data_IF_046106950617
#
_entry.id   IF_046106950617
#
_cell.length_a   1.000
_cell.length_b   1.000
_cell.length_c   1.000
_cell.angle_alpha   90.00
_cell.angle_beta   90.00
_cell.angle_gamma   90.00
#
_symmetry.space_group_name_H-M   'P 1'
#
loop_
_entity.id
_entity.type
_entity.pdbx_description
1 polymer ?
#
# COMPACT_ATOMS: atom_id res chain seq x y z
N UNK A 1 33.58 -50.95 34.19
CA UNK A 1 34.09 -50.16 33.03
C UNK A 1 33.64 -50.64 31.80
N UNK A 2 32.44 -50.26 31.07
CA UNK A 2 31.68 -50.31 29.73
C UNK A 2 31.71 -49.22 29.27
N UNK A 3 32.59 -49.03 28.29
CA UNK A 3 32.51 -48.32 27.48
C UNK A 3 31.62 -48.60 26.65
N UNK A 4 30.92 -47.30 26.05
CA UNK A 4 29.20 -46.99 24.74
C UNK A 4 29.45 -45.87 24.23
N UNK A 5 30.36 -45.71 22.75
CA UNK A 5 30.02 -45.34 21.87
C UNK A 5 29.63 -43.83 21.60
N UNK A 6 29.99 -43.04 21.66
CA UNK A 6 30.24 -41.54 20.71
C UNK A 6 30.08 -42.27 19.23
N UNK A 7 29.03 -43.12 19.33
CA UNK A 7 29.27 -42.93 17.60
C UNK A 7 27.70 -42.61 16.66
N UNK A 8 26.84 -42.22 17.53
CA UNK A 8 25.72 -40.99 16.85
C UNK A 8 25.62 -39.67 16.49
N UNK A 9 26.56 -38.46 17.08
CA UNK A 9 26.73 -37.53 16.72
C UNK A 9 27.82 -37.44 15.55
N UNK A 10 28.20 -38.15 14.70
CA UNK A 10 28.60 -37.90 13.24
C UNK A 10 27.41 -37.83 12.32
N UNK A 11 27.08 -38.83 12.26
CA UNK A 11 25.49 -39.48 11.50
C UNK A 11 24.40 -38.04 11.50
N UNK A 12 24.61 -37.76 12.65
CA UNK A 12 23.42 -36.31 12.82
C UNK A 12 23.94 -35.28 11.99
N UNK A 13 25.08 -34.89 12.39
CA UNK A 13 25.63 -33.92 11.55
C UNK A 13 26.08 -34.05 10.09
N UNK A 14 26.79 -34.88 9.15
CA UNK A 14 26.59 -35.60 8.38
C UNK A 14 24.79 -35.63 7.68
N UNK A 15 24.42 -36.03 8.26
CA UNK A 15 22.81 -35.82 8.06
C UNK A 15 22.15 -34.48 7.57
N UNK A 16 22.23 -33.76 8.67
CA UNK A 16 21.81 -32.20 8.96
C UNK A 16 22.79 -31.53 7.62
N UNK A 17 24.03 -31.53 7.65
CA UNK A 17 24.96 -30.89 6.28
C UNK A 17 24.44 -31.59 4.73
N UNK A 18 23.95 -32.85 4.85
CA UNK A 18 23.82 -33.35 3.43
C UNK A 18 22.09 -32.70 3.33
N UNK A 19 21.16 -32.95 4.16
CA UNK A 19 19.85 -32.06 3.76
C UNK A 19 20.69 -30.41 3.80
N UNK A 20 20.97 -29.90 4.44
CA UNK A 20 21.19 -28.69 3.77
C UNK A 20 21.73 -28.18 2.34
N UNK A 21 22.50 -29.14 2.03
CA UNK A 21 23.58 -29.15 0.87
C UNK A 21 22.10 -29.42 -0.04
N UNK A 22 21.46 -30.22 0.07
CA UNK A 22 20.33 -30.28 -1.22
C UNK A 22 19.42 -29.49 -1.16
N UNK A 23 19.20 -28.48 0.07
CA UNK A 23 18.04 -27.14 0.52
C UNK A 23 18.93 -26.11 -0.50
N UNK A 24 19.53 -25.62 -0.39
CA UNK A 24 20.72 -25.08 -1.04
C UNK A 24 20.56 -25.36 -2.71
N UNK A 25 20.81 -26.21 -3.29
CA UNK A 25 20.70 -26.82 -4.56
C UNK A 25 19.27 -26.25 -5.04
N UNK A 26 18.47 -27.22 -4.43
CA UNK A 26 17.13 -26.84 -4.89
C UNK A 26 16.73 -25.00 -4.63
N UNK A 27 16.87 -24.46 -4.12
CA UNK A 27 16.84 -22.81 -3.46
C UNK A 27 17.23 -22.08 -4.69
N UNK A 28 19.33 -22.52 -5.40
CA UNK A 28 19.80 -22.23 -6.32
C UNK A 28 18.92 -22.55 -7.83
N UNK A 29 18.36 -23.64 -7.73
CA UNK A 29 17.81 -24.23 -9.24
C UNK A 29 16.46 -23.42 -9.25
N UNK A 30 15.57 -22.68 -8.37
CA UNK A 30 14.70 -22.12 -8.53
C UNK A 30 14.61 -21.03 -8.60
N UNK A 31 16.14 -20.23 -8.09
CA UNK A 31 16.35 -18.84 -8.15
C UNK A 31 16.26 -18.69 -9.73
N UNK A 32 17.28 -19.55 -10.23
CA UNK A 32 17.81 -19.50 -11.60
C UNK A 32 16.55 -20.03 -12.40
N UNK A 33 15.63 -20.54 -12.55
CA UNK A 33 14.44 -20.77 -12.61
C UNK A 33 13.69 -19.66 -12.65
N UNK A 34 13.26 -19.40 -11.91
CA UNK A 34 12.73 -18.00 -11.93
C UNK A 34 13.09 -17.03 -12.45
N UNK A 35 14.03 -16.26 -12.55
CA UNK A 35 15.36 -15.30 -13.49
C UNK A 35 15.41 -15.71 -14.97
N UNK A 36 15.27 -17.20 -15.05
CA UNK A 36 15.36 -17.86 -16.53
C UNK A 36 13.84 -17.22 -17.11
N UNK A 37 12.54 -17.78 -16.52
CA UNK A 37 11.24 -17.16 -16.91
C UNK A 37 10.88 -15.49 -17.42
N UNK A 38 12.11 -14.76 -16.25
CA UNK A 38 11.68 -13.44 -15.96
C UNK A 38 12.23 -12.91 -17.58
N UNK A 39 13.36 -13.48 -17.51
CA UNK A 39 13.86 -13.36 -18.95
C UNK A 39 13.82 -13.42 -20.35
N UNK A 40 12.97 -14.64 -20.08
CA UNK A 40 11.95 -14.99 -21.64
C UNK A 40 10.97 -14.31 -21.58
N UNK A 41 10.09 -13.67 -20.49
CA UNK A 41 8.69 -12.62 -20.71
C UNK A 41 9.26 -11.60 -20.91
N UNK A 42 10.65 -11.18 -20.89
CA UNK A 42 11.56 -9.52 -21.03
C UNK A 42 11.11 -9.98 -22.64
N UNK A 43 11.77 -11.13 -23.29
CA UNK A 43 12.56 -11.09 -24.63
C UNK A 43 10.84 -11.06 -25.55
N UNK A 44 10.07 -11.60 -25.18
CA UNK A 44 8.48 -11.70 -25.49
C UNK A 44 8.29 -10.14 -25.72
N UNK A 45 8.13 -9.74 -24.43
CA UNK A 45 7.90 -8.02 -24.56
C UNK A 45 8.42 -7.05 -25.47
N UNK A 46 9.95 -7.56 -25.39
CA UNK A 46 10.65 -6.50 -26.63
C UNK A 46 10.20 -7.49 -27.70
N UNK A 47 10.19 -8.36 -28.37
CA UNK A 47 9.88 -9.01 -29.53
C UNK A 47 8.03 -8.14 -30.34
N UNK A 48 7.26 -7.54 -29.36
CA UNK A 48 6.12 -7.23 -29.17
C UNK A 48 6.48 -5.55 -28.48
N UNK A 49 7.39 -5.19 -28.70
CA UNK A 49 7.11 -3.83 -28.02
C UNK A 49 6.28 -3.21 -27.64
N UNK A 50 6.22 -3.85 -26.15
CA UNK A 50 5.93 -3.41 -25.35
C UNK A 50 6.85 -2.85 -23.88
N UNK A 51 7.17 -1.27 -24.28
CA UNK A 51 8.11 -1.14 -23.09
C UNK A 51 7.69 -1.08 -21.79
N UNK A 52 6.34 -0.64 -21.65
CA UNK A 52 6.21 -0.93 -20.27
C UNK A 52 6.01 -2.17 -19.46
N UNK A 53 5.92 -3.26 -20.13
CA UNK A 53 6.19 -4.82 -19.54
C UNK A 53 7.84 -4.80 -19.63
N UNK A 54 8.47 -4.43 -20.58
CA UNK A 54 9.85 -4.47 -20.40
C UNK A 54 10.46 -3.62 -19.41
N UNK A 55 10.05 -2.20 -19.69
CA UNK A 55 10.75 -1.84 -18.15
C UNK A 55 10.19 -2.17 -16.51
N UNK A 56 8.81 -2.60 -16.94
CA UNK A 56 8.77 -3.49 -15.48
C UNK A 56 9.76 -4.49 -14.90
N UNK A 57 9.66 -5.53 -16.27
CA UNK A 57 10.37 -6.91 -15.62
C UNK A 57 12.02 -6.29 -15.85
N UNK A 58 12.60 -5.60 -16.20
CA UNK A 58 13.71 -4.64 -16.21
C UNK A 58 13.88 -4.50 -15.04
N UNK A 59 13.37 -3.76 -14.28
CA UNK A 59 13.27 -2.98 -12.60
C UNK A 59 12.98 -4.34 -11.84
N UNK A 60 12.17 -5.18 -12.07
CA UNK A 60 12.55 -6.37 -11.19
C UNK A 60 13.59 -6.96 -11.23
N UNK A 61 14.71 -7.25 -12.35
CA UNK A 61 15.60 -8.32 -12.70
C UNK A 61 16.52 -6.96 -11.22
N UNK A 62 16.69 -5.91 -12.14
CA UNK A 62 18.03 -4.95 -11.38
C UNK A 62 17.55 -4.73 -9.76
N UNK A 63 16.21 -4.32 -9.20
CA UNK A 63 16.16 -4.03 -8.12
C UNK A 63 16.19 -5.04 -6.87
N UNK A 64 16.86 -6.16 -7.20
CA UNK A 64 16.83 -7.41 -6.06
C UNK A 64 15.69 -7.38 -5.58
N UNK A 65 15.17 -9.11 -4.54
CA UNK A 65 14.50 -9.26 -3.63
C UNK A 65 14.15 -8.39 -2.78
N UNK A 66 13.42 -7.20 -2.80
CA UNK A 66 13.13 -6.27 -1.54
C UNK A 66 12.75 -7.38 -0.09
N UNK A 67 12.84 -7.57 0.52
CA UNK A 67 12.11 -7.95 1.59
C UNK A 67 11.57 -7.23 2.19
N UNK A 68 10.39 -6.89 1.65
CA UNK A 68 9.35 -5.78 2.24
C UNK A 68 8.44 -6.35 3.46
N UNK A 69 8.70 -7.25 3.90
CA UNK A 69 7.47 -7.71 4.68
C UNK A 69 8.23 -7.60 6.32
N UNK A 70 7.59 -6.62 6.93
CA UNK A 70 7.97 -6.29 8.26
C UNK A 70 7.11 -6.97 9.05
N UNK A 71 7.56 -7.99 9.74
CA UNK A 71 6.51 -8.78 10.92
C UNK A 71 6.09 -7.52 11.75
N UNK A 72 5.02 -7.92 12.01
CA UNK A 72 3.82 -7.16 12.91
C UNK A 72 4.71 -7.43 14.39
N UNK A 73 4.36 -6.18 14.86
CA UNK A 73 5.30 -5.97 16.34
C UNK A 73 4.36 -5.85 17.53
N UNK A 74 4.28 -6.70 19.16
CA UNK A 74 3.30 -6.27 20.01
C UNK A 74 4.24 -4.77 20.12
N UNK A 75 3.60 -4.82 21.75
CA UNK A 75 3.97 -3.40 21.97
C UNK A 75 5.39 -3.24 23.04
N UNK A 76 5.73 -4.36 23.56
CA UNK A 76 7.28 -4.57 24.04
C UNK A 76 8.40 -4.83 22.83
N UNK A 77 7.61 -4.99 21.45
CA UNK A 77 8.73 -4.94 20.26
C UNK A 77 9.06 -6.52 19.81
N UNK A 78 8.28 -7.33 20.27
CA UNK A 78 8.13 -8.83 19.70
C UNK A 78 7.13 -8.86 18.53
N UNK A 79 7.70 -9.97 17.94
CA UNK A 79 6.80 -10.30 16.58
C UNK A 79 5.86 -11.47 16.84
N UNK A 80 4.78 -10.46 16.33
CA UNK A 80 3.78 -11.16 16.11
C UNK A 80 3.50 -12.10 15.60
N UNK A 81 2.93 -13.38 15.92
CA UNK A 81 2.69 -14.72 15.03
C UNK A 81 1.51 -15.28 14.98
N UNK A 82 0.70 -15.60 13.84
CA UNK A 82 -0.72 -16.07 13.39
C UNK A 82 -1.32 -14.67 12.72
N UNK A 83 -2.63 -15.08 12.55
CA UNK A 83 -3.59 -13.77 12.02
C UNK A 83 -4.68 -13.73 13.24
N UNK A 84 -5.07 -14.20 14.11
CA UNK A 84 -5.50 -13.59 15.45
C UNK A 84 -5.09 -12.73 16.32
N UNK A 85 -3.99 -12.66 16.38
CA UNK A 85 -2.98 -11.89 17.30
C UNK A 85 -2.98 -10.99 16.75
N UNK A 86 -2.24 -10.87 15.31
CA UNK A 86 -2.23 -9.81 14.08
C UNK A 86 -3.50 -8.99 15.00
N UNK A 87 -4.84 -9.33 14.04
CA UNK A 87 -6.09 -8.37 14.51
C UNK A 87 -5.93 -7.96 15.72
N UNK A 88 -5.79 -8.58 16.80
CA UNK A 88 -5.85 -7.82 17.71
C UNK A 88 -5.10 -6.81 18.50
N UNK A 89 -3.81 -7.21 18.00
CA UNK A 89 -2.56 -6.18 18.11
C UNK A 89 -2.88 -5.03 17.16
N UNK A 90 -3.52 -5.15 15.77
CA UNK A 90 -4.22 -3.82 14.80
C UNK A 90 -5.47 -3.35 15.85
N UNK A 91 -6.06 -3.88 16.21
CA UNK A 91 -7.09 -3.21 17.28
C UNK A 91 -6.66 -2.47 18.24
N UNK A 92 -5.73 -2.73 19.06
CA UNK A 92 -4.59 -1.87 20.34
C UNK A 92 -4.29 -0.69 19.33
N UNK A 93 -3.94 -0.90 18.62
CA UNK A 93 -2.60 -0.08 17.95
C UNK A 93 -4.36 1.06 17.49
N UNK A 94 -5.33 0.91 17.12
CA UNK A 94 -6.31 2.11 16.70
C UNK A 94 -6.81 2.43 17.14
N UNK A 95 -7.35 1.77 18.53
CA UNK A 95 -7.83 2.52 20.04
C UNK A 95 -7.03 2.87 20.39
N UNK A 96 -5.48 2.96 20.14
CA UNK A 96 -4.77 3.80 21.32
C UNK A 96 -4.62 4.96 20.62
N UNK A 97 -4.90 5.10 18.76
CA UNK A 97 -4.30 6.17 18.32
C UNK A 97 -5.95 6.97 17.97
N UNK A 98 -7.11 6.37 18.17
CA UNK A 98 -8.25 7.34 17.89
C UNK A 98 -8.79 7.64 18.89
N UNK A 99 -9.10 6.97 20.20
CA UNK A 99 -9.83 7.59 21.16
C UNK A 99 -8.72 7.85 22.10
N UNK A 100 -7.93 9.12 21.47
CA UNK A 100 -7.30 9.91 22.85
C UNK A 100 -8.54 10.93 23.12
N UNK A 101 -8.13 11.13 24.10
CA UNK A 101 -8.72 12.38 24.98
C UNK A 101 -8.74 13.61 24.13
N UNK A 102 -9.74 14.54 24.01
CA UNK A 102 -9.30 15.92 23.98
C UNK A 102 -8.21 16.49 24.37
N UNK A 103 -6.83 17.33 23.51
CA UNK A 103 -5.86 17.66 23.96
C UNK A 103 -6.26 18.52 25.23
N UNK A 104 -5.44 18.60 26.39
CA UNK A 104 -5.76 19.40 27.48
C UNK A 104 -5.47 21.08 26.91
N UNK A 105 -4.51 21.57 25.33
CA UNK A 105 -4.64 22.89 25.35
C UNK A 105 -5.14 22.85 23.78
N UNK A 106 -6.70 23.50 23.72
CA UNK A 106 -7.32 23.97 22.40
C UNK A 106 -6.42 24.08 22.03
N UNK A 107 -6.32 24.58 20.60
CA UNK A 107 -5.86 25.19 19.65
C UNK A 107 -6.15 26.70 19.43
N UNK A 108 -5.65 27.45 20.13
CA UNK A 108 -5.85 29.09 20.45
C UNK A 108 -5.41 29.52 18.65
N UNK A 109 -6.81 29.10 18.00
CA UNK A 109 -6.67 29.34 16.36
C UNK A 109 -7.00 31.12 16.44
N UNK A 110 -6.12 32.40 16.63
CA UNK A 110 -5.92 33.45 16.71
C UNK A 110 -7.20 33.67 15.18
N UNK A 111 -8.08 34.56 15.66
CA UNK A 111 -8.99 34.57 14.46
C UNK A 111 -8.19 35.72 13.37
N UNK A 112 -8.61 35.70 12.06
CA UNK A 112 -7.49 36.21 10.95
C UNK A 112 -7.58 37.54 11.62
N UNK A 113 -6.30 38.24 11.25
CA UNK A 113 -6.17 39.84 11.46
C UNK A 113 -6.97 40.56 10.71
N UNK A 114 -7.60 39.87 9.31
CA UNK A 114 -8.00 40.61 8.45
C UNK A 114 -9.16 39.35 7.76
N UNK A 115 -10.26 39.73 7.62
CA UNK A 115 -11.23 38.64 7.13
C UNK A 115 -11.38 39.09 5.77
N UNK A 116 -10.92 38.17 4.95
CA UNK A 116 -10.94 38.50 3.40
C UNK A 116 -11.95 38.64 2.63
N UNK A 117 -12.52 39.59 2.28
CA UNK A 117 -12.95 39.66 1.25
C UNK A 117 -13.92 39.18 0.42
N UNK A 118 -14.11 37.99 0.88
CA UNK A 118 -14.73 37.03 -0.25
C UNK A 118 -16.27 36.64 -0.20
N UNK A 119 -16.93 36.71 -1.59
CA UNK A 119 -17.96 36.20 -1.56
C UNK A 119 -18.67 34.94 -1.01
N UNK A 120 -18.74 34.58 0.24
CA UNK A 120 -19.19 33.56 1.00
C UNK A 120 -20.57 33.52 0.61
N UNK A 121 -21.37 34.00 -0.52
CA UNK A 121 -23.10 33.56 -0.65
C UNK A 121 -23.25 32.27 -1.47
N UNK A 122 -24.11 31.76 -1.28
CA UNK A 122 -24.35 30.34 -2.47
C UNK A 122 -23.95 30.55 -3.87
N UNK A 123 -23.06 29.58 -4.50
CA UNK A 123 -22.99 29.54 -5.89
C UNK A 123 -23.69 30.09 -7.12
N UNK A 124 -23.50 31.21 -7.81
CA UNK A 124 -24.41 31.71 -8.65
C UNK A 124 -24.53 30.23 -9.51
N UNK A 125 -25.80 30.34 -10.79
CA UNK A 125 -25.80 29.66 -11.60
C UNK A 125 -24.67 30.03 -13.13
N UNK A 126 -24.28 31.24 -13.08
CA UNK A 126 -22.95 31.55 -13.98
C UNK A 126 -21.82 30.72 -13.26
N UNK A 127 -21.28 30.98 -12.12
CA UNK A 127 -20.04 29.53 -11.86
C UNK A 127 -20.41 28.05 -11.90
N UNK A 128 -21.87 28.12 -11.83
CA UNK A 128 -21.71 26.67 -11.57
C UNK A 128 -21.75 25.96 -13.44
N UNK A 129 -22.47 27.21 -14.44
CA UNK A 129 -22.58 26.69 -15.67
C UNK A 129 -20.96 26.81 -16.27
N UNK A 130 -20.10 27.87 -15.66
CA UNK A 130 -18.95 27.65 -16.00
C UNK A 130 -18.16 26.60 -15.46
N UNK A 131 -18.23 26.24 -14.29
CA UNK A 131 -17.78 24.60 -13.78
C UNK A 131 -17.69 23.36 -14.64
N UNK A 132 -19.24 23.29 -14.88
CA UNK A 132 -19.53 22.31 -16.17
C UNK A 132 -19.44 22.44 -17.56
N UNK A 133 -18.49 23.88 -17.73
CA UNK A 133 -17.77 23.93 -19.20
C UNK A 133 -16.59 23.72 -19.02
N UNK A 134 -15.33 23.46 -17.84
CA UNK A 134 -14.71 23.56 -17.99
C UNK A 134 -14.04 22.23 -18.80
N UNK A 135 -12.47 22.20 -18.92
CA UNK A 135 -12.16 21.29 -19.84
C UNK A 135 -11.35 20.15 -19.01
N UNK A 136 -12.04 18.98 -18.94
CA UNK A 136 -10.67 17.69 -18.42
C UNK A 136 -9.69 17.45 -18.61
N UNK A 137 -8.63 16.92 -17.72
CA UNK A 137 -7.24 17.10 -18.32
C UNK A 137 -6.27 17.77 -18.47
N UNK A 138 -6.90 18.81 -17.54
CA UNK A 138 -5.82 20.37 -16.80
C UNK A 138 -5.19 19.74 -15.84
N UNK A 139 -3.68 20.92 -16.11
CA UNK A 139 -3.07 20.66 -14.79
C UNK A 139 -3.64 21.31 -14.12
N UNK A 140 -3.69 21.00 -12.68
CA UNK A 140 -4.22 21.58 -11.53
C UNK A 140 -3.27 22.80 -11.17
N UNK A 141 -3.96 24.10 -10.00
CA UNK A 141 -3.02 25.12 -10.00
C UNK A 141 -2.35 24.91 -8.53
N UNK A 142 -1.96 25.76 -7.96
CA UNK A 142 -1.71 25.43 -6.82
C UNK A 142 -1.67 24.94 -6.01
N UNK A 143 -3.42 25.25 -5.87
CA UNK A 143 -4.01 24.67 -5.03
C UNK A 143 -4.12 22.76 -5.22
N UNK A 144 -3.78 22.77 -5.81
CA UNK A 144 -3.93 20.75 -6.55
C UNK A 144 -5.46 20.74 -6.68
N UNK A 145 -6.44 21.22 -7.08
CA UNK A 145 -7.20 21.03 -7.41
C UNK A 145 -7.03 21.05 -8.69
N UNK A 146 -8.12 19.98 -9.17
CA UNK A 146 -8.69 19.90 -11.04
C UNK A 146 -9.66 19.96 -11.03
N UNK A 147 -10.48 20.08 -12.50
CA UNK A 147 -11.16 20.45 -12.76
C UNK A 147 -12.85 19.16 -12.53
N UNK A 148 -11.77 18.00 -12.44
CA UNK A 148 -12.31 16.73 -12.26
C UNK A 148 -12.90 17.08 -11.42
N UNK A 149 -12.36 17.24 -10.12
CA UNK A 149 -12.20 17.18 -8.47
C UNK A 149 -14.19 18.56 -8.33
N UNK A 150 -13.67 19.03 -8.94
CA UNK A 150 -15.42 20.02 -8.99
C UNK A 150 -16.46 19.21 -10.05
N UNK A 151 -16.09 19.01 -10.89
CA UNK A 151 -17.10 18.03 -11.40
C UNK A 151 -18.09 16.94 -10.97
N UNK A 152 -17.25 15.92 -9.89
CA UNK A 152 -17.16 14.96 -9.81
C UNK A 152 -18.81 15.33 -8.11
N UNK A 153 -18.44 16.56 -7.88
CA UNK A 153 -19.79 16.66 -7.00
C UNK A 153 -20.84 17.41 -7.19
N UNK A 154 -20.95 17.30 -8.45
CA UNK A 154 -21.87 18.11 -9.30
C UNK A 154 -22.79 17.14 -9.54
N UNK A 155 -22.50 16.41 -10.26
CA UNK A 155 -23.10 14.61 -10.53
C UNK A 155 -24.20 14.09 -8.93
N UNK A 156 -23.48 14.58 -8.30
CA UNK A 156 -24.52 14.19 -6.69
C UNK A 156 -25.65 15.00 -6.08
N UNK A 157 -25.76 16.35 -6.53
CA UNK A 157 -26.88 17.27 -6.61
C UNK A 157 -27.68 16.83 -7.26
N UNK A 158 -27.77 16.14 -7.88
CA UNK A 158 -28.84 15.79 -9.36
C UNK A 158 -28.99 14.11 -9.16
N UNK A 159 -29.02 13.68 -8.35
CA UNK A 159 -30.24 12.18 -7.85
C UNK A 159 -31.61 13.22 -7.55
N UNK A 160 -32.72 12.75 -8.84
CA UNK A 160 -33.89 13.09 -8.02
C UNK A 160 -34.35 12.33 -6.82
N UNK A 161 -34.20 12.65 -5.62
CA UNK A 161 -35.17 12.32 -4.78
C UNK A 161 -36.24 11.70 -5.07
N UNK A 162 -36.34 10.15 -5.20
CA UNK A 162 -37.44 9.64 -5.72
C UNK A 162 -38.25 9.97 -4.01
N UNK A 163 -39.09 10.68 -4.35
CA UNK A 163 -40.30 10.89 -3.61
C UNK A 163 -41.13 9.61 -3.78
N UNK A 164 -41.06 8.23 -3.06
CA UNK A 164 -41.80 7.53 -2.97
C UNK A 164 -42.87 7.71 -2.08
N UNK A 165 -43.60 8.47 -2.32
CA UNK A 165 -45.08 8.60 -1.63
C UNK A 165 -45.91 8.10 -2.11
N UNK A 166 -46.86 7.51 -1.43
CA UNK A 166 -48.22 6.60 -1.77
C UNK A 166 -47.67 4.85 -2.56
N UNK A 167 -47.94 3.73 -1.93
CA UNK A 167 -49.67 3.23 -0.94
C UNK A 167 -49.39 2.59 0.45
#
# INVERSE_FOLDING_TARGET
MEEWGIEGGEEGKSRYSCVGGELWRTTKTDKRDYIEKLADETEKAARKNDLKTLYKVNKQLNNGFKNSDVPVKDVNGNVVEGEAAKLQRWREHFESVLNRPDPPQLADIQPAAIDLDICTDPPSLEEVTAIKTMKRGKAPGADGITAEMLKADLANFYSPFQDNTMV
#
